data_IF_611386205484
#
_entry.id   IF_611386205484
#
_cell.length_a   1.000
_cell.length_b   1.000
_cell.length_c   1.000
_cell.angle_alpha   90.00
_cell.angle_beta   90.00
_cell.angle_gamma   90.00
#
_symmetry.space_group_name_H-M   'P 1'
#
loop_
_entity.id
_entity.type
_entity.pdbx_description
1 polymer ?
#
# COMPACT_ATOMS: atom_id res chain seq x y z
N UNK A 1 -8.85 6.72 19.51
CA UNK A 1 -9.91 6.58 18.40
C UNK A 1 -9.96 6.16 17.56
N UNK A 2 -10.54 4.88 17.16
CA UNK A 2 -10.75 4.30 15.70
C UNK A 2 -11.83 5.43 15.27
N UNK A 3 -11.52 5.74 13.36
CA UNK A 3 -12.23 6.31 12.49
C UNK A 3 -12.58 5.50 11.64
N UNK A 4 -13.92 5.63 10.66
CA UNK A 4 -13.94 5.01 9.45
C UNK A 4 -13.54 5.90 8.80
N UNK A 5 -12.49 5.34 7.83
CA UNK A 5 -12.31 6.26 6.44
C UNK A 5 -12.59 5.86 5.26
N UNK A 6 -13.04 7.00 4.12
CA UNK A 6 -13.05 5.90 2.59
C UNK A 6 -11.38 5.86 1.88
N UNK A 7 -11.26 4.94 1.94
CA UNK A 7 -9.97 4.22 0.75
C UNK A 7 -10.59 4.41 -0.60
N UNK A 8 -9.89 4.50 -1.05
CA UNK A 8 -9.60 4.37 -2.97
C UNK A 8 -8.66 4.08 -3.21
N UNK A 9 -8.52 2.70 -4.06
CA UNK A 9 -7.38 2.12 -4.74
C UNK A 9 -7.96 1.66 -6.15
N UNK A 10 -6.52 2.08 -6.95
CA UNK A 10 -6.69 1.47 -8.06
C UNK A 10 -5.39 0.91 -8.53
N UNK A 11 -5.34 -0.81 -9.78
CA UNK A 11 -4.40 -0.91 -10.28
C UNK A 11 -4.61 -0.67 -11.41
N UNK A 12 -3.49 -0.58 -12.04
CA UNK A 12 -3.50 -0.33 -13.39
C UNK A 12 -1.99 -1.25 -14.44
N UNK A 13 -2.49 -1.69 -15.61
CA UNK A 13 -1.31 -2.48 -16.10
C UNK A 13 -0.37 -1.14 -17.19
N UNK A 14 0.76 -1.17 -17.77
CA UNK A 14 1.60 -0.54 -18.19
C UNK A 14 0.84 0.28 -19.79
N UNK A 15 -0.34 0.04 -19.67
CA UNK A 15 -0.57 0.70 -21.00
C UNK A 15 -1.76 1.65 -20.15
N UNK A 16 -1.79 1.99 -18.83
CA UNK A 16 -2.74 2.74 -18.02
C UNK A 16 -4.23 2.13 -17.81
N UNK A 17 -4.36 0.83 -18.40
CA UNK A 17 -6.05 0.14 -18.18
C UNK A 17 -5.91 -0.20 -16.72
N UNK A 18 -7.27 -0.11 -16.26
CA UNK A 18 -7.52 -0.42 -15.11
C UNK A 18 -8.08 -1.54 -14.63
N UNK A 19 -7.03 -2.36 -13.82
CA UNK A 19 -7.07 -3.74 -14.04
C UNK A 19 -7.67 -4.05 -12.70
N UNK A 20 -7.94 -3.77 -11.80
CA UNK A 20 -8.31 -4.20 -10.42
C UNK A 20 -9.05 -2.35 -9.86
N UNK A 21 -10.05 -2.55 -8.92
CA UNK A 21 -10.21 -1.50 -7.99
C UNK A 21 -10.54 -1.78 -6.86
N UNK A 22 -10.47 -0.93 -5.21
CA UNK A 22 -10.81 -0.78 -4.15
C UNK A 22 -11.60 0.32 -4.06
N UNK A 23 -12.71 0.05 -3.31
CA UNK A 23 -13.37 1.15 -2.76
C UNK A 23 -14.37 0.63 -1.39
N UNK A 24 -13.98 1.33 -0.39
CA UNK A 24 -14.50 1.18 0.64
C UNK A 24 -14.22 1.88 2.16
N UNK A 25 -14.89 1.37 2.85
CA UNK A 25 -14.40 2.27 4.32
C UNK A 25 -13.43 1.02 5.18
N UNK A 26 -11.90 1.79 5.40
CA UNK A 26 -11.42 1.29 6.37
C UNK A 26 -11.29 2.27 7.97
N UNK A 27 -11.01 0.80 8.75
CA UNK A 27 -10.75 1.48 10.17
C UNK A 27 -9.55 1.93 10.49
N UNK A 28 -9.14 2.88 10.55
CA UNK A 28 -7.92 4.04 11.26
C UNK A 28 -7.85 4.82 12.20
N UNK A 29 -6.63 5.00 12.97
CA UNK A 29 -6.65 5.47 13.58
C UNK A 29 -5.42 7.23 12.92
N UNK A 30 -6.28 8.18 12.34
CA UNK A 30 -6.00 8.98 11.36
C UNK A 30 -5.86 8.95 10.34
N UNK A 31 -5.38 9.62 9.38
CA UNK A 31 -5.03 10.08 8.25
C UNK A 31 -3.64 9.04 7.58
N UNK A 32 -2.25 8.86 8.84
CA UNK A 32 -1.15 8.05 7.84
C UNK A 32 -1.55 7.28 7.84
N UNK A 33 -2.33 6.17 9.26
CA UNK A 33 -2.93 4.76 8.92
C UNK A 33 -3.24 4.54 7.84
N UNK A 34 -4.25 5.19 7.45
CA UNK A 34 -5.63 4.83 6.53
C UNK A 34 -4.38 4.60 5.28
N UNK A 35 -3.47 5.64 4.99
CA UNK A 35 -1.93 5.68 3.56
C UNK A 35 -1.57 4.49 3.69
N UNK A 36 -1.20 4.04 4.48
CA UNK A 36 -0.41 2.63 5.52
C UNK A 36 -1.53 1.57 5.21
N UNK A 37 -2.22 1.55 5.33
CA UNK A 37 -3.55 0.60 5.26
C UNK A 37 -3.93 0.47 3.64
N UNK A 38 -3.84 1.26 2.78
CA UNK A 38 -4.43 1.45 1.19
C UNK A 38 -2.98 1.16 0.92
N UNK A 39 -2.07 1.17 1.36
CA UNK A 39 -0.59 0.80 0.74
C UNK A 39 -1.14 -1.17 0.60
N UNK A 40 -1.02 -1.77 1.82
CA UNK A 40 -1.32 -3.42 2.40
C UNK A 40 -2.35 -3.24 1.49
N UNK A 41 -3.55 -2.91 1.05
CA UNK A 41 -4.60 -3.04 -0.19
C UNK A 41 -4.19 -3.40 -1.17
N UNK A 42 -3.58 -2.28 -1.37
CA UNK A 42 -2.70 -2.44 -3.22
C UNK A 42 -1.74 -3.64 -3.34
N UNK A 43 -1.31 -4.33 -2.48
CA UNK A 43 -0.19 -5.39 -2.21
C UNK A 43 -1.00 -6.37 -2.04
N UNK A 44 -2.11 -6.72 -1.14
CA UNK A 44 -2.98 -7.93 -1.49
C UNK A 44 -3.47 -7.99 -2.80
N UNK A 45 -4.26 -6.80 -3.49
CA UNK A 45 -5.17 -6.86 -4.44
C UNK A 45 -3.95 -7.36 -5.76
N UNK A 46 -2.82 -6.76 -6.05
CA UNK A 46 -1.42 -7.53 -6.90
C UNK A 46 -1.08 -8.96 -6.64
N UNK A 47 -1.06 -9.43 -5.17
CA UNK A 47 -0.72 -10.28 -5.12
C UNK A 47 -2.14 -11.53 -5.86
N UNK A 48 -3.04 -11.24 -5.22
CA UNK A 48 -4.54 -11.60 -5.64
C UNK A 48 -4.53 -11.82 -7.13
N UNK A 49 -3.97 -11.09 -7.62
CA UNK A 49 -3.97 -10.77 -9.37
C UNK A 49 -3.16 -12.36 -10.23
N UNK A 50 -2.03 -12.77 -9.04
CA UNK A 50 -1.10 -13.65 -9.68
C UNK A 50 0.08 -12.95 -10.07
N UNK A 51 0.00 -11.88 -10.32
CA UNK A 51 1.04 -10.99 -10.76
C UNK A 51 2.52 -10.88 -10.18
N UNK A 52 2.86 -11.09 -8.90
CA UNK A 52 3.48 -10.82 -7.83
C UNK A 52 5.41 -11.39 -8.69
N UNK A 53 5.25 -12.56 -9.45
CA UNK A 53 6.58 -12.87 -9.90
C UNK A 53 6.79 -12.77 -11.40
N UNK A 54 5.77 -12.19 -11.94
CA UNK A 54 6.82 -11.32 -13.47
C UNK A 54 6.85 -9.96 -13.81
N UNK A 55 5.98 -9.31 -13.08
CA UNK A 55 5.77 -7.99 -13.17
C UNK A 55 6.34 -6.84 -11.93
N UNK A 56 6.89 -6.08 -11.90
CA UNK A 56 7.05 -4.93 -10.93
C UNK A 56 5.81 -4.45 -10.53
N UNK A 57 5.75 -4.13 -9.20
CA UNK A 57 4.66 -3.46 -9.02
C UNK A 57 5.00 -1.76 -8.61
N UNK A 58 4.15 -1.03 -9.25
CA UNK A 58 4.76 0.59 -8.79
C UNK A 58 4.01 0.87 -8.37
N UNK A 59 3.97 1.98 -6.89
CA UNK A 59 3.05 2.35 -6.10
C UNK A 59 3.18 3.84 -5.91
N UNK A 60 2.25 4.49 -6.11
CA UNK A 60 1.95 6.09 -6.27
C UNK A 60 0.98 6.61 -4.87
N UNK A 61 2.08 6.38 -3.66
CA UNK A 61 1.40 7.20 -2.65
C UNK A 61 1.69 8.43 -2.76
N UNK A 62 0.10 8.76 -2.12
CA UNK A 62 -0.43 9.85 -1.87
C UNK A 62 -0.15 10.37 -0.61
N UNK A 63 0.97 10.30 0.11
CA UNK A 63 1.53 10.88 1.39
C UNK A 63 2.79 10.32 1.25
N UNK A 64 4.40 11.60 1.36
CA UNK A 64 5.41 11.66 1.49
C UNK A 64 5.81 10.72 2.92
N UNK A 65 4.95 11.05 3.80
CA UNK A 65 5.25 10.47 5.58
C UNK A 65 4.40 9.16 5.23
N UNK A 66 3.52 8.61 4.88
CA UNK A 66 3.48 7.43 4.59
C UNK A 66 4.59 6.68 4.01
N UNK A 67 5.05 7.18 2.60
CA UNK A 67 6.19 6.52 2.06
C UNK A 67 7.73 6.79 2.81
N UNK A 68 8.01 7.76 3.92
CA UNK A 68 8.90 7.33 4.75
C UNK A 68 8.97 6.29 5.91
N UNK A 69 7.76 6.63 5.95
CA UNK A 69 7.40 4.88 6.87
C UNK A 69 7.82 4.28 6.18
N UNK A 70 6.94 3.44 4.88
CA UNK A 70 7.94 2.81 4.59
C UNK A 70 9.28 2.15 4.59
N UNK A 71 9.81 3.04 3.98
CA UNK A 71 10.87 2.69 2.89
C UNK A 71 12.36 3.09 4.45
N UNK A 72 12.00 3.70 5.71
CA UNK A 72 12.56 3.66 6.77
C UNK A 72 12.17 3.44 8.33
N UNK A 73 12.56 2.27 8.26
CA UNK A 73 11.72 1.24 9.41
C UNK A 73 12.11 2.55 10.80
N UNK A 74 12.93 3.16 11.31
CA UNK A 74 13.34 3.61 11.78
C UNK A 74 12.21 4.87 12.58
N UNK A 75 11.50 5.46 11.32
CA UNK A 75 10.14 6.18 11.72
C UNK A 75 8.72 5.47 11.80
N UNK A 76 8.69 4.09 11.84
CA UNK A 76 7.45 3.39 11.61
C UNK A 76 7.40 3.14 13.16
N UNK A 77 6.08 3.79 13.32
CA UNK A 77 5.85 3.90 14.88
C UNK A 77 5.27 2.38 15.58
N UNK A 78 5.54 2.28 16.70
CA UNK A 78 5.64 0.68 17.62
C UNK A 78 4.57 0.03 17.04
N UNK A 79 3.12 1.18 17.52
CA UNK A 79 1.74 0.78 17.56
C UNK A 79 1.42 0.20 16.12
N UNK A 80 1.85 0.30 15.00
CA UNK A 80 1.56 -0.32 13.41
C UNK A 80 2.30 -1.70 13.89
N UNK A 81 3.51 -1.80 14.30
CA UNK A 81 4.56 -2.98 14.16
C UNK A 81 3.80 -3.94 13.42
N UNK A 82 2.65 -4.85 13.94
CA UNK A 82 1.86 -5.58 12.93
C UNK A 82 1.27 -5.48 11.42
N UNK A 83 1.04 -4.22 11.56
CA UNK A 83 0.67 -3.67 10.15
C UNK A 83 2.11 -3.82 9.00
N UNK A 84 3.17 -3.07 9.60
CA UNK A 84 3.88 -3.24 9.00
C UNK A 84 5.19 -4.57 8.40
N UNK A 85 4.92 -5.37 9.58
CA UNK A 85 5.40 -6.88 8.92
C UNK A 85 4.50 -7.37 8.12
N UNK A 86 3.22 -7.02 8.40
CA UNK A 86 1.78 -7.84 7.54
C UNK A 86 2.61 -7.43 5.62
N UNK A 87 2.35 -5.71 5.79
CA UNK A 87 3.20 -5.68 4.45
C UNK A 87 4.53 -6.08 4.11
N UNK A 88 5.88 -5.90 4.84
CA UNK A 88 6.69 -6.37 4.91
C UNK A 88 6.94 -7.56 3.80
N UNK A 89 6.17 -8.37 4.98
CA UNK A 89 5.64 -10.03 4.20
C UNK A 89 5.13 -10.30 3.26
N UNK A 90 4.15 -9.26 2.70
CA UNK A 90 3.76 -9.48 1.77
C UNK A 90 4.30 -8.82 0.31
N UNK A 91 5.28 -7.42 0.34
CA UNK A 91 6.16 -6.93 -0.45
C UNK A 91 7.40 -8.17 -0.72
N UNK A 92 7.26 -8.93 0.08
CA UNK A 92 8.51 -9.75 -0.05
C UNK A 92 8.77 -10.86 -0.93
N UNK A 93 7.23 -11.29 -1.11
CA UNK A 93 6.41 -12.25 -1.93
C UNK A 93 6.93 -11.61 -3.28
N UNK A 94 6.71 -9.98 -3.97
CA UNK A 94 7.23 -9.46 -5.02
C UNK A 94 8.35 -9.39 -5.63
N UNK A 95 8.74 -9.85 -7.19
CA UNK A 95 9.78 -9.61 -7.80
C UNK A 95 10.94 -8.52 -7.42
N UNK A 96 9.36 -7.29 -7.34
CA UNK A 96 10.16 -6.15 -7.26
C UNK A 96 8.90 -4.93 -7.07
N UNK A 97 9.13 -3.91 -6.09
CA UNK A 97 8.10 -2.78 -5.28
C UNK A 97 8.96 -1.98 -6.05
N UNK A 98 8.52 -0.69 -6.19
CA UNK A 98 8.65 0.86 -6.91
C UNK A 98 8.08 1.33 -6.05
N UNK A 99 8.29 2.53 -5.48
CA UNK A 99 7.75 3.95 -4.80
C UNK A 99 7.99 5.24 -5.72
N UNK A 100 6.53 5.98 -6.46
CA UNK A 100 6.78 6.98 -7.43
C UNK A 100 6.36 8.05 -6.91
N UNK A 101 7.13 8.96 -6.41
CA UNK A 101 6.11 10.10 -5.72
C UNK A 101 6.31 10.94 -7.55
N UNK A 102 4.15 11.54 -7.62
CA UNK A 102 4.32 12.59 -8.46
C UNK A 102 4.28 13.93 -7.76
N UNK A 103 4.76 14.78 -8.44
CA UNK A 103 4.94 16.34 -8.08
C UNK A 103 4.00 17.21 -8.88
#
# INVERSE_FOLDING_TARGET
MEDEAGCGVVLRDEKGVVCALFSGLIVARGSEMAKIISIKIVVELYIGLSWQVKVPLVIEPSSCVALEWLMKRNYRSWTLRNLFIDIDCNINQLVRVQFIVIH
#
